data_IF_616607213799
#
_entry.id   IF_616607213799
#
_cell.length_a   1.000
_cell.length_b   1.000
_cell.length_c   1.000
_cell.angle_alpha   90.00
_cell.angle_beta   90.00
_cell.angle_gamma   90.00
#
_symmetry.space_group_name_H-M   'P 1'
#
loop_
_entity.id
_entity.type
_entity.pdbx_description
1 polymer ?
#
# COMPACT_ATOMS: atom_id res chain seq x y z
N UNK A 1 -9.12 -1.64 -13.16
CA UNK A 1 -9.89 -0.32 -13.54
C UNK A 1 -10.74 -0.34 -12.27
N UNK A 2 -11.04 0.76 -11.19
CA UNK A 2 -11.73 1.19 -10.67
C UNK A 2 -12.41 2.54 -10.04
N UNK A 3 -13.68 2.44 -9.64
CA UNK A 3 -14.31 3.97 -9.86
C UNK A 3 -13.31 5.24 -8.95
N UNK A 4 -12.42 4.71 -7.94
CA UNK A 4 -11.70 5.32 -7.04
C UNK A 4 -10.24 5.01 -6.97
N UNK A 5 -9.06 5.54 -6.88
CA UNK A 5 -8.06 5.50 -6.81
C UNK A 5 -7.91 5.91 -5.11
N UNK A 6 -6.59 5.65 -4.00
CA UNK A 6 -6.17 5.97 -3.08
C UNK A 6 -4.69 5.50 -2.99
N UNK A 7 -3.67 7.19 -3.30
CA UNK A 7 -2.43 6.35 -3.07
C UNK A 7 -1.83 7.37 -2.00
N UNK A 8 -0.38 6.50 -1.70
CA UNK A 8 -0.17 7.24 -0.67
C UNK A 8 1.18 7.00 -0.63
N UNK A 9 2.12 8.36 0.06
CA UNK A 9 3.43 8.11 0.16
C UNK A 9 3.73 8.25 1.81
N UNK A 10 4.77 7.01 2.28
CA UNK A 10 5.05 7.13 3.34
C UNK A 10 5.82 8.45 4.07
N UNK A 11 5.65 9.19 4.80
CA UNK A 11 6.58 9.90 5.02
C UNK A 11 7.50 10.15 6.52
N UNK A 12 6.72 9.00 7.37
CA UNK A 12 7.63 8.77 8.76
C UNK A 12 6.85 7.33 9.09
N UNK A 13 7.23 6.21 9.38
CA UNK A 13 7.02 4.96 9.85
C UNK A 13 8.03 4.34 10.76
N UNK A 14 7.31 4.55 12.39
CA UNK A 14 8.10 4.12 13.50
C UNK A 14 7.98 3.93 14.66
N UNK A 15 8.20 3.87 15.85
CA UNK A 15 7.01 3.39 17.05
C UNK A 15 6.69 4.46 17.72
N UNK A 16 6.91 5.77 17.39
CA UNK A 16 6.15 7.32 17.43
C UNK A 16 5.73 7.70 16.95
N UNK A 17 5.69 7.40 15.47
CA UNK A 17 4.81 8.33 14.68
C UNK A 17 4.58 7.50 13.21
N UNK A 18 3.40 7.58 12.72
CA UNK A 18 3.28 7.37 11.27
C UNK A 18 2.56 8.57 10.72
N UNK A 19 3.36 9.13 9.87
CA UNK A 19 2.73 10.30 8.68
C UNK A 19 3.02 9.69 7.48
N UNK A 20 1.49 9.69 6.65
CA UNK A 20 1.29 8.83 5.41
C UNK A 20 0.77 10.64 4.58
N UNK A 21 1.25 10.83 3.60
CA UNK A 21 0.60 11.87 2.79
C UNK A 21 0.00 11.08 1.59
N UNK A 22 -1.56 10.96 1.56
CA UNK A 22 -2.20 10.31 0.93
C UNK A 22 -3.01 11.48 0.04
N UNK A 23 -3.30 10.86 -1.48
CA UNK A 23 -3.71 11.28 -2.28
C UNK A 23 -5.15 10.41 -2.49
N UNK A 24 -6.12 11.15 -3.07
CA UNK A 24 -7.44 10.49 -3.83
C UNK A 24 -8.05 11.11 -5.00
N UNK A 25 -8.13 10.21 -6.04
CA UNK A 25 -8.49 10.80 -7.36
C UNK A 25 -9.56 9.38 -7.73
N UNK A 26 -10.31 9.74 -8.57
CA UNK A 26 -11.59 9.04 -9.16
C UNK A 26 -11.46 8.62 -10.38
N UNK A 27 -12.16 7.77 -11.06
CA UNK A 27 -11.86 6.95 -12.08
C UNK A 27 -11.54 7.94 -13.29
N UNK A 28 -12.18 8.79 -13.49
CA UNK A 28 -12.15 10.34 -14.37
C UNK A 28 -10.91 11.27 -14.47
N UNK A 29 -10.38 10.65 -13.33
CA UNK A 29 -8.85 11.44 -13.28
C UNK A 29 -8.98 12.88 -12.23
N UNK A 30 -10.50 13.13 -11.53
CA UNK A 30 -10.57 14.26 -10.48
C UNK A 30 -9.96 13.88 -9.57
N UNK A 31 -9.18 14.74 -8.59
CA UNK A 31 -8.51 14.77 -7.31
C UNK A 31 -9.96 15.07 -6.23
N UNK A 32 -10.19 14.00 -5.81
CA UNK A 32 -10.85 14.44 -4.86
C UNK A 32 -10.40 15.16 -3.31
N UNK A 33 -9.35 14.46 -3.43
CA UNK A 33 -8.30 15.44 -2.23
C UNK A 33 -6.71 15.05 -2.18
N UNK A 34 -5.48 15.77 -1.65
CA UNK A 34 -4.83 16.05 -1.04
C UNK A 34 -4.54 15.66 0.28
N UNK A 35 -4.02 15.24 1.37
CA UNK A 35 -3.73 15.47 2.63
C UNK A 35 -3.34 14.59 3.59
N UNK A 36 -2.25 14.77 4.29
CA UNK A 36 -1.18 14.71 5.52
C UNK A 36 -2.43 14.22 6.40
N UNK A 37 -1.66 12.66 6.64
CA UNK A 37 -2.30 12.74 8.30
C UNK A 37 -1.32 11.91 8.95
N UNK A 38 -1.07 12.15 10.26
CA UNK A 38 -0.29 11.90 11.39
C UNK A 38 -1.00 11.83 12.63
N UNK A 39 -0.27 10.48 13.17
CA UNK A 39 -0.72 10.10 15.08
C UNK A 39 0.84 10.08 15.31
N UNK A 40 1.04 10.44 16.20
CA UNK A 40 2.08 10.44 17.51
C UNK A 40 1.65 9.48 18.62
N UNK A 41 2.15 8.45 19.19
CA UNK A 41 1.68 7.46 20.17
C UNK A 41 2.69 7.48 21.32
N UNK A 42 2.43 7.41 22.08
CA UNK A 42 3.05 7.47 23.70
C UNK A 42 3.24 6.31 24.13
N UNK A 43 4.36 6.12 24.67
CA UNK A 43 4.73 4.52 25.47
C UNK A 43 3.53 3.81 26.19
N UNK A 44 2.40 4.13 26.37
CA UNK A 44 1.41 3.37 27.02
C UNK A 44 0.82 2.54 26.40
N UNK A 45 1.21 3.34 24.96
CA UNK A 45 0.49 2.00 23.39
C UNK A 45 0.89 1.07 23.30
N UNK A 46 2.24 0.21 24.02
CA UNK A 46 2.72 -0.43 23.82
C UNK A 46 2.70 -1.31 25.54
N UNK A 47 2.21 -1.09 26.58
CA UNK A 47 1.79 -1.68 27.64
C UNK A 47 0.99 -2.77 27.42
N UNK A 48 1.72 -3.94 27.63
CA UNK A 48 0.69 -5.40 27.67
C UNK A 48 0.16 -5.10 28.66
N UNK A 49 0.21 -4.72 29.72
CA UNK A 49 -0.02 -5.09 31.22
C UNK A 49 -1.62 -4.43 31.51
N UNK A 50 -1.02 -2.71 30.78
CA UNK A 50 -1.96 -2.18 30.52
C UNK A 50 -3.52 -2.20 30.12
N UNK A 51 -3.80 -2.80 29.31
CA UNK A 51 -4.76 -3.18 27.96
C UNK A 51 -4.91 -4.33 27.22
N UNK A 52 -5.71 -5.45 27.70
CA UNK A 52 -5.89 -6.97 27.13
C UNK A 52 -6.53 -6.46 25.66
N UNK A 53 -6.59 -5.41 25.38
CA UNK A 53 -7.15 -5.10 23.87
C UNK A 53 -7.10 -4.02 23.20
N UNK A 54 -5.71 -3.06 23.34
CA UNK A 54 -5.33 -2.37 22.25
C UNK A 54 -4.98 -2.66 20.74
N UNK A 55 -6.26 -2.50 19.27
CA UNK A 55 -5.24 -2.95 18.51
C UNK A 55 -4.40 -2.18 17.39
N UNK A 56 -3.99 -2.07 16.78
CA UNK A 56 -3.45 -1.16 16.19
C UNK A 56 -3.26 0.21 16.67
N UNK A 57 -2.23 1.07 17.32
CA UNK A 57 -1.90 2.06 17.90
C UNK A 57 -2.09 2.90 16.92
N UNK A 58 -1.79 3.11 15.67
CA UNK A 58 -1.84 3.86 14.29
C UNK A 58 -3.00 3.35 13.67
N UNK A 59 -4.27 2.56 14.09
CA UNK A 59 -5.34 2.19 12.82
C UNK A 59 -6.14 3.96 12.77
N UNK A 60 -5.82 4.49 13.84
CA UNK A 60 -7.04 5.84 13.33
C UNK A 60 -6.60 6.64 12.47
N UNK A 61 -5.21 6.46 11.53
CA UNK A 61 -4.35 7.09 10.83
C UNK A 61 -6.06 6.37 9.57
N UNK A 62 -5.75 5.28 9.28
CA UNK A 62 -6.40 4.51 8.27
C UNK A 62 -8.39 4.27 8.60
N UNK A 63 -8.44 4.67 9.51
CA UNK A 63 -9.82 5.16 10.00
C UNK A 63 -10.11 6.62 9.15
N UNK A 64 -9.02 7.16 9.64
CA UNK A 64 -9.44 9.06 9.32
C UNK A 64 -9.55 8.98 7.72
N UNK A 65 -8.45 8.17 7.25
CA UNK A 65 -8.59 8.24 5.52
C UNK A 65 -9.57 7.80 4.68
N UNK A 66 -9.92 6.77 5.18
CA UNK A 66 -11.30 6.20 5.15
C UNK A 66 -12.71 7.15 5.22
N UNK A 67 -13.22 7.49 6.05
CA UNK A 67 -14.04 8.64 6.93
C UNK A 67 -13.93 9.69 5.86
N UNK A 68 -12.62 10.49 5.72
CA UNK A 68 -12.50 11.43 4.60
C UNK A 68 -13.16 10.80 3.13
N UNK A 69 -13.06 9.89 2.56
CA UNK A 69 -13.26 9.42 1.24
C UNK A 69 -14.52 9.43 1.39
N UNK A 70 -15.35 8.17 2.57
CA UNK A 70 -16.63 8.23 2.69
C UNK A 70 -17.26 9.99 2.52
N UNK A 71 -16.96 10.51 3.23
CA UNK A 71 -17.17 11.89 3.13
C UNK A 71 -17.20 12.85 2.04
N UNK A 72 -16.42 12.62 1.24
CA UNK A 72 -16.26 13.42 -0.41
C UNK A 72 -17.72 12.43 -0.79
N UNK A 73 -17.43 10.84 -0.87
CA UNK A 73 -18.26 10.47 -1.79
C UNK A 73 -19.85 11.07 -1.40
N UNK A 74 -20.36 10.94 0.01
CA UNK A 74 -21.49 11.08 0.66
C UNK A 74 -22.23 12.92 -0.34
N UNK A 75 -20.92 13.36 -0.90
CA UNK A 75 -21.69 15.12 -1.83
C UNK A 75 -21.92 14.56 -3.20
N UNK A 76 -21.89 13.20 -3.53
CA UNK A 76 -22.00 12.71 -4.44
C UNK A 76 -23.98 12.80 -4.78
N UNK A 77 -24.66 12.99 -5.42
CA UNK A 77 -25.83 12.97 -6.31
C UNK A 77 -25.84 11.65 -6.67
N UNK A 78 -27.47 11.40 -7.08
CA UNK A 78 -27.19 9.57 -7.88
C UNK A 78 -26.74 9.83 -9.03
N UNK A 79 -26.78 10.84 -9.98
CA UNK A 79 -26.16 11.02 -11.17
C UNK A 79 -25.02 11.17 -11.17
N UNK A 80 -24.32 11.56 -10.41
CA UNK A 80 -22.13 11.60 -10.40
C UNK A 80 -21.91 10.44 -10.23
N UNK A 81 -22.84 9.64 -8.94
CA UNK A 81 -21.88 7.56 -8.70
C UNK A 81 -22.41 7.33 -9.99
N UNK A 82 -23.73 7.53 -10.48
CA UNK A 82 -23.64 6.64 -12.32
C UNK A 82 -22.64 7.02 -12.77
N UNK A 83 -22.44 8.59 -13.41
CA UNK A 83 -21.44 8.84 -13.96
C UNK A 83 -20.17 8.03 -14.10
N UNK A 84 -20.10 8.16 -12.44
CA UNK A 84 -18.17 7.70 -12.33
C UNK A 84 -18.22 6.18 -12.64
N UNK A 85 -19.67 5.43 -12.04
CA UNK A 85 -19.45 4.02 -12.50
C UNK A 85 -19.21 4.21 -14.28
N UNK A 86 -20.41 4.59 -14.88
CA UNK A 86 -20.07 4.62 -16.13
C UNK A 86 -18.90 4.75 -16.93
N UNK A 87 -18.04 5.86 -16.27
CA UNK A 87 -16.35 6.26 -16.59
C UNK A 87 -15.66 5.00 -16.29
N UNK A 88 -15.92 4.13 -15.53
CA UNK A 88 -14.98 3.29 -14.86
C UNK A 88 -15.39 2.07 -15.94
N UNK A 89 -16.41 1.82 -15.92
CA UNK A 89 -16.43 0.81 -17.36
C UNK A 89 -16.35 1.13 -18.54
N UNK A 90 -16.75 2.03 -19.03
CA UNK A 90 -15.91 2.77 -20.38
C UNK A 90 -14.75 2.48 -20.63
N UNK A 91 -13.73 3.20 -19.77
CA UNK A 91 -12.56 3.17 -19.19
C UNK A 91 -12.07 1.65 -19.55
N UNK A 92 -12.69 0.40 -18.84
CA UNK A 92 -12.11 -1.39 -18.83
C UNK A 92 -12.90 -1.45 -20.37
N UNK A 93 -13.71 -1.34 -20.85
CA UNK A 93 -14.15 -1.18 -21.86
C UNK A 93 -13.42 -0.95 -23.43
N UNK A 94 -12.51 0.15 -23.17
CA UNK A 94 -11.52 0.27 -24.00
C UNK A 94 -10.52 -0.56 -23.64
N UNK A 95 -9.97 -0.79 -23.11
CA UNK A 95 -8.74 -2.12 -22.51
C UNK A 95 -9.14 -3.25 -23.41
N UNK A 96 -10.55 -3.44 -23.63
CA UNK A 96 -10.80 -4.58 -24.15
C UNK A 96 -10.97 -4.27 -26.08
N UNK A 97 -12.04 -3.03 -26.20
CA UNK A 97 -12.12 -2.92 -27.47
C UNK A 97 -11.79 -1.63 -28.46
N UNK A 98 -10.64 -0.97 -27.78
CA UNK A 98 -10.38 0.90 -28.04
C UNK A 98 -11.35 1.24 -29.27
N UNK A 99 -11.52 0.13 -30.37
CA UNK A 99 -12.24 0.95 -31.51
C UNK A 99 -13.27 0.75 -31.56
N UNK A 100 -14.34 0.07 -30.23
CA UNK A 100 -15.46 0.73 -30.56
C UNK A 100 -15.81 1.49 -28.99
N UNK A 101 -15.26 1.67 -28.19
CA UNK A 101 -15.31 2.22 -26.77
C UNK A 101 -14.79 3.68 -26.94
N UNK A 102 -13.44 4.05 -27.75
CA UNK A 102 -12.96 4.85 -27.68
C UNK A 102 -13.81 6.42 -27.30
N UNK A 103 -14.68 6.66 -28.70
CA UNK A 103 -15.52 7.61 -29.13
C UNK A 103 -16.79 7.51 -27.51
N UNK A 104 -17.28 7.24 -26.41
CA UNK A 104 -17.79 6.88 -25.62
C UNK A 104 -17.80 7.90 -24.27
N UNK A 105 -15.87 8.35 -24.15
CA UNK A 105 -15.92 8.91 -23.34
C UNK A 105 -14.28 10.46 -24.25
N UNK A 106 -14.15 10.80 -23.63
CA UNK A 106 -13.07 12.38 -23.99
C UNK A 106 -12.52 12.50 -22.79
N UNK A 107 -11.04 13.24 -23.27
CA UNK A 107 -10.20 13.81 -21.61
C UNK A 107 -10.41 14.77 -22.49
N UNK A 108 -11.04 15.80 -21.17
CA UNK A 108 -10.91 17.34 -21.48
C UNK A 108 -9.46 17.87 -21.38
N UNK A 109 -8.77 19.05 -21.78
CA UNK A 109 -8.09 19.70 -21.27
C UNK A 109 -7.60 20.02 -19.85
N UNK A 110 -8.30 19.79 -19.13
CA UNK A 110 -7.98 19.47 -18.10
C UNK A 110 -7.47 18.34 -17.33
N UNK A 111 -7.76 17.43 -18.09
CA UNK A 111 -7.11 15.85 -18.24
C UNK A 111 -8.72 14.89 -17.49
N UNK A 112 -9.54 15.39 -17.18
CA UNK A 112 -10.63 15.08 -16.69
C UNK A 112 -11.19 14.12 -18.10
N UNK A 113 -11.88 12.70 -17.66
CA UNK A 113 -12.44 12.01 -18.46
C UNK A 113 -14.47 13.01 -18.16
N UNK A 114 -14.34 12.79 -19.39
CA UNK A 114 -16.03 13.17 -19.73
C UNK A 114 -16.92 12.26 -20.49
N UNK A 115 -18.48 11.65 -20.12
CA UNK A 115 -19.01 10.87 -20.56
C UNK A 115 -19.75 12.25 -22.13
N UNK A 116 -19.47 11.16 -23.37
CA UNK A 116 -19.92 11.92 -24.43
C UNK A 116 -21.32 11.23 -25.00
N UNK A 117 -21.43 9.62 -24.74
CA UNK A 117 -22.85 8.86 -25.24
C UNK A 117 -22.70 7.96 -24.14
N UNK A 118 -23.65 7.09 -24.04
CA UNK A 118 -23.80 5.80 -23.69
C UNK A 118 -23.85 4.87 -24.30
N UNK A 119 -23.31 3.33 -23.86
CA UNK A 119 -23.78 2.57 -25.12
C UNK A 119 -25.34 2.17 -24.85
N UNK A 120 -25.64 1.77 -25.92
CA UNK A 120 -27.24 1.13 -25.36
C UNK A 120 -27.13 -0.09 -24.38
N UNK A 121 -28.71 -0.41 -23.17
CA UNK A 121 -28.26 -1.07 -22.17
C UNK A 121 -27.97 -2.95 -22.53
N UNK A 122 -28.30 -3.38 -24.30
CA UNK A 122 -28.50 -4.30 -24.65
C UNK A 122 -27.29 -4.47 -25.97
N UNK A 123 -26.36 -3.23 -25.34
CA UNK A 123 -25.08 -3.69 -26.73
C UNK A 123 -24.14 -4.86 -26.26
N UNK A 124 -23.94 -5.68 -27.12
CA UNK A 124 -23.44 -6.99 -27.21
C UNK A 124 -21.84 -6.80 -26.84
N UNK A 125 -21.60 -5.75 -27.41
CA UNK A 125 -19.72 -5.93 -27.04
C UNK A 125 -20.04 -5.14 -25.55
N UNK A 126 -20.96 -4.60 -25.23
CA UNK A 126 -20.70 -4.04 -23.32
C UNK A 126 -20.90 -5.01 -22.84
N UNK A 127 -21.79 -5.90 -23.21
CA UNK A 127 -22.16 -7.20 -22.24
C UNK A 127 -21.37 -8.19 -22.15
N UNK A 128 -20.32 -8.29 -23.27
CA UNK A 128 -19.52 -9.32 -23.41
C UNK A 128 -17.98 -8.71 -22.19
N UNK A 129 -18.25 -7.30 -22.24
CA UNK A 129 -16.85 -6.44 -21.56
C UNK A 129 -17.22 -7.37 -19.74
N UNK A 130 -19.08 -6.77 -19.78
CA UNK A 130 -19.11 -7.07 -18.42
C UNK A 130 -19.02 -8.42 -17.70
N UNK A 131 -18.77 -9.52 -18.94
CA UNK A 131 -18.18 -10.91 -18.31
C UNK A 131 -17.07 -11.04 -18.02
N UNK A 132 -16.18 -10.03 -18.80
CA UNK A 132 -14.96 -10.06 -18.03
C UNK A 132 -14.08 -9.34 -17.32
N UNK A 133 -15.48 -8.31 -16.75
CA UNK A 133 -14.91 -7.67 -15.42
C UNK A 133 -15.75 -8.58 -14.76
N UNK A 134 -16.34 -9.46 -14.45
CA UNK A 134 -16.95 -10.05 -13.50
C UNK A 134 -15.57 -10.94 -13.00
N UNK A 135 -15.74 -11.49 -14.31
CA UNK A 135 -14.13 -12.64 -14.08
C UNK A 135 -12.85 -11.25 -13.39
N UNK A 136 -12.51 -10.26 -13.59
CA UNK A 136 -11.43 -9.66 -13.47
C UNK A 136 -11.75 -9.37 -11.71
N UNK A 137 -13.09 -9.50 -10.98
CA UNK A 137 -12.96 -9.45 -9.95
C UNK A 137 -12.37 -11.04 -9.00
N UNK A 138 -12.52 -11.97 -9.65
CA UNK A 138 -12.19 -13.01 -9.02
C UNK A 138 -10.60 -12.92 -9.13
N UNK A 139 -9.94 -12.39 -9.52
CA UNK A 139 -8.23 -11.92 -9.22
C UNK A 139 -8.14 -10.74 -8.03
N UNK A 140 -9.15 -10.00 -8.26
CA UNK A 140 -8.97 -8.80 -7.24
C UNK A 140 -9.26 -9.58 -5.83
N UNK A 141 -10.38 -10.22 -5.69
CA UNK A 141 -11.02 -11.11 -4.38
C UNK A 141 -9.23 -12.19 -3.76
N UNK A 142 -8.95 -12.86 -4.94
CA UNK A 142 -8.00 -13.66 -4.69
C UNK A 142 -6.98 -12.61 -3.93
N UNK A 143 -6.61 -11.43 -4.80
CA UNK A 143 -5.13 -10.73 -3.89
C UNK A 143 -5.63 -10.02 -2.84
N UNK A 144 -7.67 -9.82 -2.38
CA UNK A 144 -7.68 -9.16 -1.00
C UNK A 144 -7.06 -10.15 -0.32
N UNK A 145 -7.81 -11.51 -0.48
CA UNK A 145 -7.29 -12.71 0.64
C UNK A 145 -5.69 -12.64 1.01
N UNK A 146 -5.04 -12.78 -0.12
CA UNK A 146 -3.46 -12.99 -0.01
C UNK A 146 -2.65 -11.72 1.16
N UNK A 147 -3.41 -10.92 0.56
CA UNK A 147 -3.19 -9.09 1.24
C UNK A 147 -3.37 -9.30 2.93
N UNK A 148 -4.68 -9.57 3.07
CA UNK A 148 -5.33 -9.92 4.83
C UNK A 148 -4.17 -10.87 5.41
N UNK A 149 -4.39 -12.27 4.32
CA UNK A 149 -3.50 -13.36 5.59
C UNK A 149 -1.63 -12.20 5.53
N UNK A 150 -1.23 -12.07 4.44
CA UNK A 150 -0.16 -10.90 4.45
C UNK A 150 0.23 -10.12 5.84
N UNK A 151 -1.11 -9.34 5.84
CA UNK A 151 -0.91 -8.42 6.89
C UNK A 151 -1.43 -8.84 8.33
N UNK A 152 -1.80 -10.40 8.61
CA UNK A 152 -1.48 -10.83 9.74
C UNK A 152 -0.49 -11.73 9.70
N UNK A 153 0.44 -12.25 9.20
CA UNK A 153 1.60 -12.36 9.16
C UNK A 153 2.56 -11.76 10.16
N UNK A 154 2.26 -10.17 9.21
CA UNK A 154 3.52 -8.95 9.50
C UNK A 154 2.97 -8.57 10.64
N UNK A 155 1.39 -8.55 11.03
CA UNK A 155 1.28 -8.13 12.22
C UNK A 155 2.28 -8.15 13.88
N UNK A 156 2.72 -9.45 14.24
CA UNK A 156 3.52 -9.25 15.47
C UNK A 156 4.86 -9.11 14.86
N UNK A 157 5.51 -9.02 13.43
CA UNK A 157 7.07 -8.17 13.31
C UNK A 157 7.14 -7.49 13.50
N UNK A 158 5.90 -6.70 12.68
CA UNK A 158 5.52 -5.10 12.70
C UNK A 158 5.25 -4.19 13.87
N UNK A 159 4.38 -5.27 14.77
CA UNK A 159 4.34 -4.29 15.93
C UNK A 159 5.56 -4.53 16.95
N UNK A 160 6.19 -5.77 17.25
CA UNK A 160 7.85 -5.83 17.71
C UNK A 160 8.41 -5.04 17.54
N UNK A 161 8.50 -4.43 15.84
CA UNK A 161 9.97 -3.57 15.28
C UNK A 161 9.47 -2.38 15.96
N UNK A 162 8.07 -2.29 16.04
CA UNK A 162 7.21 -0.60 16.47
C UNK A 162 7.90 -0.24 18.07
N UNK A 163 7.38 -1.12 18.29
CA UNK A 163 7.58 -1.58 20.10
C UNK A 163 9.16 -1.23 20.73
N UNK A 164 9.71 -1.87 19.11
CA UNK A 164 11.00 -1.98 20.16
C UNK A 164 12.00 -0.74 19.71
N UNK A 165 11.19 -0.03 18.27
CA UNK A 165 11.91 1.59 18.17
C UNK A 165 11.74 2.40 18.95
N UNK A 166 10.50 2.44 19.89
CA UNK A 166 9.84 3.64 20.19
C UNK A 166 10.62 4.81 21.13
N UNK A 167 11.81 3.60 21.95
CA UNK A 167 12.66 3.72 23.11
C UNK A 167 13.90 4.88 22.26
N UNK A 168 14.35 4.02 21.43
CA UNK A 168 14.99 4.69 20.42
C UNK A 168 14.75 6.45 19.52
N UNK A 169 13.76 5.70 19.36
CA UNK A 169 12.74 7.79 18.55
C UNK A 169 12.87 8.34 19.84
N UNK A 170 12.41 7.83 20.81
CA UNK A 170 12.34 8.92 21.76
C UNK A 170 13.44 9.45 22.23
N UNK A 171 14.22 8.79 22.60
CA UNK A 171 15.67 9.38 22.59
C UNK A 171 16.52 9.80 22.13
N UNK A 172 16.30 10.00 20.97
CA UNK A 172 17.20 10.54 19.37
C UNK A 172 16.15 11.99 19.60
N UNK A 173 14.45 12.16 19.58
CA UNK A 173 14.11 13.22 19.78
C UNK A 173 14.27 14.09 21.50
N UNK A 174 14.62 13.88 22.45
CA UNK A 174 15.06 14.25 23.38
C UNK A 174 16.69 14.76 23.23
N UNK A 175 17.54 14.13 22.79
CA UNK A 175 18.73 14.86 22.20
C UNK A 175 18.84 15.74 21.18
N UNK A 176 17.93 15.48 20.25
CA UNK A 176 17.71 16.78 18.84
C UNK A 176 17.02 17.78 19.85
N UNK A 177 16.28 17.86 20.70
CA UNK A 177 15.62 19.02 21.64
C UNK A 177 16.85 19.45 22.64
N UNK A 178 17.69 18.76 22.97
CA UNK A 178 18.78 18.94 23.60
C UNK A 178 20.09 19.99 23.01
N UNK A 179 19.82 20.16 21.28
CA UNK A 179 20.91 20.70 20.61
C UNK A 179 22.23 19.49 20.01
N UNK A 180 21.94 18.52 20.92
CA UNK A 180 23.32 17.44 20.92
C UNK A 180 22.96 16.74 19.83
N UNK A 181 23.32 17.22 18.52
CA UNK A 181 23.87 16.45 17.13
C UNK A 181 24.49 15.22 17.06
N UNK A 182 25.31 15.11 17.93
CA UNK A 182 26.57 14.12 17.86
C UNK A 182 26.20 12.55 18.08
N UNK A 183 24.90 12.85 19.15
CA UNK A 183 24.37 11.40 19.22
C UNK A 183 23.53 11.24 18.33
N UNK A 184 22.71 11.41 17.38
CA UNK A 184 22.08 11.28 16.75
C UNK A 184 22.52 9.89 15.43
N UNK A 185 23.65 9.95 15.23
CA UNK A 185 24.08 8.53 14.34
C UNK A 185 24.10 7.71 15.13
N UNK A 186 23.90 7.28 16.09
CA UNK A 186 24.11 5.87 16.94
C UNK A 186 22.90 5.09 17.00
N UNK A 187 21.67 5.91 17.09
CA UNK A 187 20.30 5.87 17.14
C UNK A 187 19.26 6.13 15.57
N UNK A 188 19.92 6.72 14.76
CA UNK A 188 19.16 6.95 13.38
C UNK A 188 19.45 5.75 12.32
N UNK A 189 19.56 4.66 12.79
CA UNK A 189 20.24 3.58 12.00
C UNK A 189 18.82 2.54 12.20
N UNK A 190 17.88 2.52 12.99
CA UNK A 190 16.89 2.39 13.12
C UNK A 190 15.48 2.88 12.40
N UNK A 191 15.62 4.30 12.11
CA UNK A 191 14.67 4.65 11.74
C UNK A 191 14.04 4.92 10.02
N UNK A 192 15.74 4.70 9.98
CA UNK A 192 15.46 4.97 8.23
C UNK A 192 14.28 3.51 7.62
N UNK A 193 13.15 3.93 7.99
CA UNK A 193 11.80 2.85 7.50
C UNK A 193 12.35 2.39 5.65
N UNK A 194 12.66 1.45 5.97
CA UNK A 194 12.38 0.27 4.68
C UNK A 194 12.82 0.80 3.45
N UNK A 195 12.92 2.16 2.93
CA UNK A 195 13.57 2.67 1.83
C UNK A 195 14.99 3.26 1.68
N UNK A 196 15.34 3.51 3.10
CA UNK A 196 17.04 3.58 3.39
C UNK A 196 17.81 2.66 3.02
N UNK A 197 18.25 1.76 2.31
CA UNK A 197 19.22 0.57 2.45
C UNK A 197 19.94 0.73 0.77
N UNK A 198 18.80 1.48 0.11
CA UNK A 198 19.83 1.78 -1.37
C UNK A 198 21.25 2.99 -1.82
N UNK A 199 21.99 2.50 -1.66
CA UNK A 199 22.99 3.49 -2.28
C UNK A 199 23.92 4.44 -1.66
N UNK A 200 24.44 3.91 -0.50
CA UNK A 200 25.72 4.93 -0.32
C UNK A 200 26.99 4.17 -1.02
N UNK A 201 27.67 4.50 -2.12
CA UNK A 201 28.59 4.61 -2.58
C UNK A 201 29.44 4.89 -1.70
N UNK A 202 29.72 4.47 -0.56
CA UNK A 202 31.58 5.26 -0.24
C UNK A 202 32.01 4.68 0.32
N UNK A 203 32.56 3.60 -0.63
CA UNK A 203 34.30 2.64 -0.13
C UNK A 203 34.71 2.87 1.30
N UNK A 204 34.98 2.32 2.16
CA UNK A 204 35.58 2.02 3.09
C UNK A 204 35.09 2.75 4.68
N UNK A 205 35.26 1.93 5.55
CA UNK A 205 34.43 2.39 6.91
C UNK A 205 33.23 2.52 7.68
N UNK A 206 32.95 0.55 7.32
CA UNK A 206 31.89 0.69 8.65
C UNK A 206 32.02 -0.31 9.49
N UNK A 207 32.99 -0.98 9.67
CA UNK A 207 33.53 -2.05 10.68
C UNK A 207 34.46 -1.97 11.65
N UNK A 208 34.69 -1.08 12.55
CA UNK A 208 35.30 -0.97 13.72
C UNK A 208 35.28 0.04 14.50
N UNK A 209 34.36 -0.46 15.46
CA UNK A 209 34.29 0.06 16.71
C UNK A 209 33.35 -0.89 18.06
N UNK A 210 33.92 -2.13 18.04
CA UNK A 210 33.91 -2.60 19.31
C UNK A 210 34.60 -2.10 19.73
N UNK A 211 34.36 -1.49 20.65
CA UNK A 211 35.55 -0.74 22.10
C UNK A 211 35.99 0.88 21.61
N UNK A 212 35.91 2.04 22.58
CA UNK A 212 36.53 3.23 22.42
C UNK A 212 35.00 4.38 22.54
N UNK A 213 34.25 4.71 22.96
CA UNK A 213 34.86 5.40 24.41
C UNK A 213 33.46 4.90 25.65
N UNK A 214 33.79 5.10 26.66
CA UNK A 214 34.03 5.35 28.07
C UNK A 214 33.36 6.75 28.32
N UNK A 215 32.30 7.82 27.76
CA UNK A 215 31.84 9.18 28.57
C UNK A 215 30.23 9.06 28.29
N UNK A 216 29.96 8.37 29.25
CA UNK A 216 28.06 8.52 29.23
C UNK A 216 27.69 7.44 29.87
N UNK A 217 27.64 7.42 30.99
CA UNK A 217 27.74 5.94 31.87
C UNK A 217 26.00 5.41 31.76
N UNK A 218 25.83 4.61 32.02
CA UNK A 218 25.01 3.20 31.51
C UNK A 218 24.66 2.90 30.12
N UNK A 219 25.12 1.91 29.67
CA UNK A 219 25.19 0.99 28.93
C UNK A 219 24.73 -0.59 29.49
N UNK A 220 23.21 -1.05 30.12
CA UNK A 220 23.32 -2.22 30.53
C UNK A 220 23.23 -3.35 29.49
N UNK A 221 23.91 -4.44 30.48
CA UNK A 221 23.64 -5.84 29.64
C UNK A 221 22.70 -6.02 28.90
N UNK A 222 21.56 -6.02 29.59
CA UNK A 222 20.27 -5.73 28.64
C UNK A 222 19.86 -5.28 27.37
N UNK A 223 20.69 -4.02 27.03
CA UNK A 223 20.50 -3.12 26.14
C UNK A 223 21.56 -3.95 25.03
N UNK A 224 22.27 -4.47 24.92
CA UNK A 224 22.96 -5.39 24.06
C UNK A 224 22.27 -6.56 23.31
N UNK A 225 21.42 -7.42 24.60
CA UNK A 225 20.56 -8.10 24.19
C UNK A 225 19.39 -7.64 23.53
N UNK A 226 18.56 -6.94 24.22
CA UNK A 226 17.32 -5.97 23.02
C UNK A 226 17.95 -5.56 22.23
N UNK A 227 19.31 -4.85 21.78
CA UNK A 227 19.49 -4.31 20.47
C UNK A 227 19.87 -6.05 19.55
N UNK A 228 19.99 -7.07 20.02
CA UNK A 228 19.82 -7.91 18.87
C UNK A 228 18.86 -8.28 18.84
N UNK A 229 17.65 -8.06 19.81
CA UNK A 229 16.23 -8.71 19.63
C UNK A 229 15.82 -7.98 18.58
N UNK A 230 16.09 -6.52 18.71
CA UNK A 230 15.83 -5.40 17.91
C UNK A 230 16.15 -5.49 16.55
N UNK A 231 17.29 -6.19 15.90
CA UNK A 231 17.48 -6.42 14.82
C UNK A 231 17.49 -7.08 14.00
N UNK A 232 16.83 -8.49 14.55
CA UNK A 232 16.46 -9.30 14.37
C UNK A 232 14.74 -9.21 13.73
N UNK A 233 13.84 -8.41 14.12
CA UNK A 233 12.42 -7.91 13.97
C UNK A 233 12.75 -7.09 12.73
N UNK A 234 13.88 -5.70 12.89
CA UNK A 234 14.52 -5.09 11.61
C UNK A 234 14.61 -5.81 10.34
N UNK A 235 15.32 -7.10 10.38
CA UNK A 235 15.63 -8.28 8.98
C UNK A 235 13.64 -9.06 9.23
N UNK A 236 13.39 -9.25 9.79
CA UNK A 236 12.33 -9.87 9.42
C UNK A 236 11.00 -9.21 8.51
N UNK A 237 10.98 -7.74 9.07
CA UNK A 237 10.08 -6.83 8.49
C UNK A 237 10.69 -6.57 7.02
N UNK A 238 12.06 -6.34 6.97
CA UNK A 238 12.65 -5.67 5.64
C UNK A 238 12.44 -7.32 4.82
N UNK A 239 12.72 -8.64 5.49
CA UNK A 239 12.55 -9.86 4.50
C UNK A 239 11.16 -9.50 4.25
N UNK A 240 10.13 -10.08 4.56
CA UNK A 240 8.54 -9.67 4.25
C UNK A 240 8.48 -8.70 3.59
N UNK A 241 8.70 -7.25 3.41
CA UNK A 241 8.52 -6.27 2.58
C UNK A 241 9.39 -6.78 1.05
N UNK A 242 10.67 -7.44 1.51
CA UNK A 242 11.48 -7.49 0.20
C UNK A 242 11.11 -8.68 -0.62
N UNK A 243 10.50 -9.83 0.21
CA UNK A 243 9.19 -10.83 -0.47
C UNK A 243 8.35 -10.10 -1.25
N UNK A 244 7.60 -8.90 -0.90
CA UNK A 244 6.58 -8.50 -1.50
C UNK A 244 6.92 -7.77 -2.83
N UNK A 245 8.26 -7.35 -2.89
CA UNK A 245 8.91 -6.53 -4.06
C UNK A 245 9.19 -7.81 -4.88
N UNK A 246 9.88 -8.76 -4.54
CA UNK A 246 10.39 -9.30 -5.79
C UNK A 246 9.87 -10.46 -6.03
N UNK A 247 8.89 -11.33 -5.39
CA UNK A 247 8.03 -12.17 -6.09
C UNK A 247 6.56 -12.90 -5.00
N UNK A 248 5.60 -12.62 -5.52
CA UNK A 248 4.38 -12.87 -4.01
C UNK A 248 4.23 -14.63 -4.60
N UNK A 249 3.75 -15.09 -3.60
CA UNK A 249 3.01 -16.19 -3.59
C UNK A 249 2.34 -16.84 -4.99
N UNK A 250 2.33 -17.92 -5.91
CA UNK A 250 1.68 -18.05 -7.11
C UNK A 250 0.16 -17.86 -6.40
N UNK A 251 -0.60 -17.25 -7.08
CA UNK A 251 -2.35 -17.29 -7.44
C UNK A 251 -2.94 -17.95 -8.21
N UNK A 252 -3.83 -19.01 -7.48
CA UNK A 252 -4.22 -20.23 -8.61
C UNK A 252 -5.78 -19.35 -8.40
N UNK A 253 -5.96 -18.98 -9.31
CA UNK A 253 -7.69 -18.84 -10.14
C UNK A 253 -8.05 -19.90 -10.59
N UNK A 254 -9.37 -19.98 -10.43
CA UNK A 254 -10.28 -21.12 -10.94
C UNK A 254 -11.36 -20.40 -12.17
N UNK A 255 -11.44 -20.78 -13.11
CA UNK A 255 -12.36 -20.22 -13.95
C UNK A 255 -13.51 -21.36 -14.83
N UNK A 256 -14.46 -20.98 -14.71
CA UNK A 256 -15.53 -21.89 -15.38
C UNK A 256 -14.99 -22.72 -15.66
N UNK A 257 -14.18 -22.39 -17.60
CA UNK A 257 -13.14 -23.93 -17.87
C UNK A 257 -12.23 -24.39 -17.47
N UNK A 258 -11.42 -23.50 -16.79
CA UNK A 258 -9.78 -23.86 -16.09
C UNK A 258 -9.55 -23.15 -15.60
N UNK A 259 -8.27 -23.61 -14.92
CA UNK A 259 -7.29 -23.23 -13.40
C UNK A 259 -6.19 -22.55 -14.26
N UNK A 260 -6.33 -21.22 -13.88
CA UNK A 260 -5.20 -20.61 -14.24
C UNK A 260 -4.07 -20.23 -13.07
N UNK A 261 -2.27 -20.36 -13.28
CA UNK A 261 -1.66 -20.22 -12.31
C UNK A 261 -1.10 -19.09 -12.63
N UNK A 262 -0.64 -18.04 -11.29
CA UNK A 262 0.16 -16.68 -12.00
C UNK A 262 1.15 -16.56 -11.18
N UNK A 263 2.39 -16.12 -11.36
CA UNK A 263 3.56 -16.34 -10.66
C UNK A 263 4.23 -14.98 -11.16
N UNK A 264 5.26 -14.73 -9.80
CA UNK A 264 5.93 -13.39 -9.97
C UNK A 264 5.42 -11.93 -9.35
N UNK A 265 5.62 -11.05 -9.76
CA UNK A 265 5.45 -9.79 -8.33
C UNK A 265 3.92 -9.22 -8.93
N UNK A 266 2.97 -8.52 -7.96
CA UNK A 266 1.55 -8.28 -8.59
C UNK A 266 1.40 -7.86 -9.50
N UNK A 267 2.65 -6.76 -10.15
CA UNK A 267 2.19 -6.44 -11.58
C UNK A 267 2.28 -7.14 -12.60
N UNK A 268 3.55 -8.41 -12.16
CA UNK A 268 3.59 -8.94 -13.31
C UNK A 268 2.34 -10.21 -13.53
N UNK A 269 1.74 -10.81 -12.03
CA UNK A 269 0.26 -11.38 -11.91
C UNK A 269 -0.69 -10.80 -12.72
N UNK A 270 -1.08 -9.50 -12.26
CA UNK A 270 -2.08 -8.99 -13.21
C UNK A 270 -1.61 -8.53 -14.30
N UNK A 271 -0.42 -8.24 -14.96
CA UNK A 271 -0.14 -8.19 -16.61
C UNK A 271 -0.71 -9.60 -17.39
N UNK A 272 -0.31 -10.54 -16.64
CA UNK A 272 -0.35 -11.91 -17.09
C UNK A 272 -2.00 -12.30 -17.24
N UNK A 273 -3.07 -11.86 -16.02
CA UNK A 273 -4.58 -11.96 -15.79
C UNK A 273 -4.77 -10.98 -16.50
N UNK A 274 -4.41 -9.88 -17.25
CA UNK A 274 -5.23 -9.12 -18.15
C UNK A 274 -4.67 -9.84 -19.54
N UNK A 275 -4.12 -10.21 -20.21
CA UNK A 275 -3.68 -11.01 -21.11
C UNK A 275 -4.15 -11.94 -21.26
N UNK A 276 -4.55 -12.71 -20.37
CA UNK A 276 -5.30 -13.91 -20.53
C UNK A 276 -7.02 -13.48 -20.77
N UNK A 277 -7.40 -12.68 -20.16
CA UNK A 277 -8.62 -11.61 -20.15
C UNK A 277 -9.06 -11.57 -21.45
N UNK A 278 -7.96 -10.55 -22.18
CA UNK A 278 -7.58 -10.03 -23.62
C UNK A 278 -7.97 -11.29 -24.70
N UNK A 279 -7.56 -12.72 -24.38
CA UNK A 279 -7.57 -13.59 -24.89
C UNK A 279 -8.89 -14.79 -25.17
N UNK A 280 -9.37 -14.44 -24.14
CA UNK A 280 -10.81 -14.64 -23.73
C UNK A 280 -11.55 -13.56 -24.32
N UNK A 281 -12.12 -12.69 -24.29
CA UNK A 281 -12.21 -11.43 -24.86
C UNK A 281 -12.36 -12.27 -26.14
N UNK A 282 -11.55 -11.87 -27.02
CA UNK A 282 -11.15 -12.21 -28.29
C UNK A 282 -11.54 -13.99 -29.23
N UNK A 283 -11.42 -14.59 -28.13
CA UNK A 283 -12.02 -16.10 -28.81
C UNK A 283 -13.71 -15.58 -28.80
N UNK A 284 -14.10 -15.46 -27.29
CA UNK A 284 -15.59 -14.91 -27.09
C UNK A 284 -16.09 -14.49 -28.53
N UNK A 285 -15.43 -13.39 -29.26
CA UNK A 285 -15.94 -12.61 -29.93
C UNK A 285 -16.00 -12.87 -31.50
N UNK A 286 -14.70 -13.69 -31.59
CA UNK A 286 -14.84 -14.42 -32.92
C UNK A 286 -15.63 -15.86 -33.21
N UNK A 287 -15.97 -16.47 -32.09
CA UNK A 287 -16.57 -17.62 -32.19
C UNK A 287 -18.79 -17.33 -32.64
N UNK A 288 -18.49 -16.46 -33.93
CA UNK A 288 -19.72 -16.39 -34.65
C UNK A 288 -19.80 -16.77 -35.91
#
# INVERSE_FOLDING_TARGET
ITDVYITGTVLQSDGEVLELDIEVKDTSGKKWFAKKYKKVVGKLAYDRKATSNIGDPFQNVFIEIANDALTYRKRFNEKQASDLRAISELRFAQLFSPEAFNEYITRGRDGILTIQRLPAENDSLLTRVKKIRERDYLYIDTMQDYYDGFSQQMHFAYQEFRSSSYDSVVKARQLNRQGNQRIIAGIGSILAGIYGRSQSQTSSEAYASSATAAAGGFILKSGLEKKQQSAAYDESVAEMGSSLETEIAPQVIALEDRTVTLTGTVQAQYAQWQELMQKIYTKERGAL
#
